data_IF_490499341986
#
_entry.id   IF_490499341986
#
_cell.length_a   1.000
_cell.length_b   1.000
_cell.length_c   1.000
_cell.angle_alpha   90.00
_cell.angle_beta   90.00
_cell.angle_gamma   90.00
#
_symmetry.space_group_name_H-M   'P 1'
#
loop_
_entity.id
_entity.type
_entity.pdbx_description
1 polymer ?
#
# COMPACT_ATOMS: atom_id res chain seq x y z
N UNK A 1 36.95 5.38 -20.68
CA UNK A 1 35.65 5.92 -19.79
C UNK A 1 34.93 4.90 -18.72
N UNK A 2 34.66 5.29 -17.88
CA UNK A 2 34.04 4.02 -17.18
C UNK A 2 32.75 3.46 -17.11
N UNK A 3 32.27 2.74 -17.28
CA UNK A 3 31.38 1.78 -18.01
C UNK A 3 30.06 1.56 -17.08
N UNK A 4 29.67 2.67 -16.97
CA UNK A 4 29.14 2.86 -15.04
C UNK A 4 27.22 2.47 -16.01
N UNK A 5 27.07 1.17 -15.57
CA UNK A 5 25.78 0.86 -16.39
C UNK A 5 24.60 1.41 -15.29
N UNK A 6 23.61 2.29 -15.82
CA UNK A 6 22.88 2.84 -15.69
C UNK A 6 21.91 1.46 -14.82
N UNK A 7 21.64 1.87 -13.63
CA UNK A 7 20.58 1.08 -12.84
C UNK A 7 19.35 1.50 -12.57
N UNK A 8 18.22 0.85 -12.15
CA UNK A 8 16.99 0.90 -11.79
C UNK A 8 17.26 2.34 -10.72
N UNK A 9 17.56 2.20 -9.73
CA UNK A 9 18.23 3.12 -9.00
C UNK A 9 18.78 4.65 -9.27
N UNK A 10 19.17 4.75 -10.60
CA UNK A 10 19.66 5.64 -11.27
C UNK A 10 18.49 6.18 -11.66
N UNK A 11 17.31 5.73 -12.05
CA UNK A 11 15.82 6.09 -12.81
C UNK A 11 15.26 6.71 -11.58
N UNK A 12 15.66 6.48 -9.87
CA UNK A 12 14.81 7.25 -8.73
C UNK A 12 14.35 6.01 -8.23
N UNK A 13 14.18 4.82 -8.43
CA UNK A 13 13.43 3.75 -7.95
C UNK A 13 14.30 2.66 -7.21
N UNK A 14 14.32 2.70 -5.37
CA UNK A 14 15.31 1.87 -4.82
C UNK A 14 14.24 0.86 -4.26
N UNK A 15 13.88 0.03 -4.58
CA UNK A 15 12.59 -1.30 -3.96
C UNK A 15 13.62 -1.48 -2.38
N UNK A 16 14.61 -1.10 -1.95
CA UNK A 16 14.49 -1.94 -0.30
C UNK A 16 14.51 -0.76 0.12
N UNK A 17 15.09 0.46 -0.60
CA UNK A 17 14.29 1.79 0.58
C UNK A 17 12.24 1.71 0.57
N UNK A 18 11.68 1.00 -0.45
CA UNK A 18 10.76 1.06 -0.08
C UNK A 18 10.56 -0.20 0.45
N UNK A 19 10.84 -1.38 0.76
CA UNK A 19 10.59 -2.24 1.70
C UNK A 19 10.62 -2.10 3.02
N UNK A 20 11.78 -1.04 3.01
CA UNK A 20 12.18 -0.38 4.43
C UNK A 20 10.63 0.37 5.13
N UNK A 21 10.86 1.29 4.38
CA UNK A 21 9.47 2.27 3.95
C UNK A 21 7.78 1.30 4.89
N UNK A 22 8.17 0.10 4.41
CA UNK A 22 7.04 -0.74 4.92
C UNK A 22 6.65 -1.19 6.00
N UNK A 23 8.24 -1.47 6.48
CA UNK A 23 8.26 -2.10 7.40
C UNK A 23 8.09 -1.02 8.58
N UNK A 24 8.14 0.03 8.34
CA UNK A 24 8.26 1.38 9.28
C UNK A 24 7.14 1.82 9.44
N UNK A 25 5.93 1.19 8.46
CA UNK A 25 4.65 1.62 8.31
C UNK A 25 3.84 0.23 9.33
N UNK A 26 4.21 -0.80 9.60
CA UNK A 26 3.62 -1.79 9.64
C UNK A 26 2.60 -1.72 11.14
N UNK A 27 3.18 -1.18 11.92
CA UNK A 27 2.96 -0.88 13.12
C UNK A 27 1.50 -0.33 13.14
N UNK A 28 1.55 0.67 12.19
CA UNK A 28 0.37 1.96 12.58
C UNK A 28 -0.51 1.57 11.55
N UNK A 29 -0.48 1.10 10.39
CA UNK A 29 -1.23 0.38 9.62
C UNK A 29 -2.04 -1.09 10.37
N UNK A 30 -1.13 -1.44 11.06
CA UNK A 30 -1.99 -3.07 11.62
C UNK A 30 -2.83 -2.37 12.72
N UNK A 31 -2.35 -1.21 13.67
CA UNK A 31 -3.20 -0.65 14.50
C UNK A 31 -4.87 -0.32 13.55
N UNK A 32 -4.91 0.08 12.94
CA UNK A 32 -6.05 0.32 12.09
C UNK A 32 -6.91 -1.03 11.49
N UNK A 33 -6.70 -2.27 11.34
CA UNK A 33 -7.33 -3.34 11.24
C UNK A 33 -9.14 -3.93 11.72
N UNK A 34 -9.51 -4.40 11.50
CA UNK A 34 -10.92 -5.07 11.89
C UNK A 34 -11.20 -6.35 11.49
N UNK A 35 -11.85 -6.96 11.99
CA UNK A 35 -12.18 -8.72 11.95
C UNK A 35 -12.57 -8.92 9.94
N UNK A 36 -12.63 -7.88 9.29
CA UNK A 36 -12.92 -7.97 7.99
C UNK A 36 -11.49 -8.09 6.54
N UNK A 37 -10.69 -7.12 7.25
CA UNK A 37 -9.02 -7.36 6.51
C UNK A 37 -8.71 -9.01 6.45
N UNK A 38 -8.23 -9.14 5.84
CA UNK A 38 -7.97 -10.27 5.13
C UNK A 38 -6.59 -9.88 4.50
N UNK A 39 -5.68 -10.44 5.30
CA UNK A 39 -4.06 -10.82 5.13
C UNK A 39 -3.79 -9.60 6.19
N UNK A 40 -2.23 -9.29 5.64
CA UNK A 40 -1.35 -8.45 6.36
C UNK A 40 -0.65 -7.32 5.20
N UNK A 41 -0.13 -6.67 5.46
CA UNK A 41 0.68 -5.52 4.62
C UNK A 41 2.01 -6.07 4.11
N UNK A 42 2.27 -6.09 2.60
CA UNK A 42 3.37 -5.95 1.84
C UNK A 42 2.78 -7.21 0.73
N UNK A 43 1.62 -7.32 0.61
CA UNK A 43 1.02 -8.42 -0.56
C UNK A 43 0.93 -7.37 -1.50
N UNK A 44 0.76 -8.07 -2.90
CA UNK A 44 -0.04 -7.24 -4.07
C UNK A 44 -0.98 -6.90 -3.85
N UNK A 45 -2.05 -6.88 -2.90
CA UNK A 45 -3.38 -5.72 -2.75
C UNK A 45 -3.96 -6.23 -1.37
N UNK A 46 -4.45 -5.57 -0.69
CA UNK A 46 -5.21 -5.26 -0.15
C UNK A 46 -6.68 -6.07 0.03
N UNK A 47 -6.97 -6.72 0.96
CA UNK A 47 -8.35 -8.01 1.04
C UNK A 47 -8.99 -6.97 2.07
N UNK A 48 -10.41 -7.01 1.99
CA UNK A 48 -11.95 -6.84 2.68
C UNK A 48 -12.89 -7.71 2.18
N UNK A 49 -13.31 -7.99 3.35
CA UNK A 49 -14.64 -8.92 3.75
C UNK A 49 -15.26 -8.06 3.74
N UNK A 50 -16.57 -8.31 2.76
CA UNK A 50 -17.73 -7.88 2.96
C UNK A 50 -18.74 -8.68 3.99
N UNK A 51 -18.81 -8.64 5.27
CA UNK A 51 -19.59 -9.32 5.90
C UNK A 51 -20.61 -8.69 6.01
N UNK A 52 -21.49 -10.30 5.99
CA UNK A 52 -23.24 -10.18 5.49
C UNK A 52 -23.91 -9.24 6.44
N UNK A 53 -24.45 -8.08 6.13
CA UNK A 53 -25.46 -7.37 6.19
C UNK A 53 -25.87 -6.32 5.54
N UNK A 54 -25.83 -6.69 4.08
CA UNK A 54 -26.01 -6.22 2.66
C UNK A 54 -26.58 -6.93 1.66
N UNK A 55 -27.99 -6.57 1.22
CA UNK A 55 -29.07 -7.53 0.56
C UNK A 55 -28.41 -7.29 -0.77
N UNK A 56 -27.98 -6.02 -1.39
CA UNK A 56 -27.64 -5.54 -2.60
C UNK A 56 -26.79 -4.10 -2.71
N UNK A 57 -24.97 -4.66 -2.14
CA UNK A 57 -24.61 -2.98 -1.36
C UNK A 57 -24.01 -2.59 -3.05
N UNK A 58 -24.10 -1.29 -2.75
CA UNK A 58 -23.61 -0.37 -3.98
C UNK A 58 -22.14 0.09 -3.32
N UNK A 59 -21.04 -0.19 -4.23
CA UNK A 59 -19.79 0.23 -3.39
C UNK A 59 -19.55 1.54 -3.74
N UNK A 60 -18.72 2.53 -3.12
CA UNK A 60 -18.40 3.79 -3.62
C UNK A 60 -17.34 4.19 -2.78
N UNK A 61 -16.58 4.57 -3.80
CA UNK A 61 -15.03 4.81 -3.48
C UNK A 61 -14.95 6.23 -3.94
N UNK A 62 -13.41 6.78 -3.80
CA UNK A 62 -13.33 7.87 -3.91
C UNK A 62 -11.72 8.71 -4.07
N UNK A 63 -11.21 9.45 -4.19
CA UNK A 63 -9.42 9.56 -4.64
C UNK A 63 -9.83 11.13 -4.45
N UNK A 64 -8.69 11.33 -3.20
CA UNK A 64 -8.82 13.23 -3.35
C UNK A 64 -7.00 13.10 -2.73
N UNK A 65 -6.35 14.78 -2.95
CA UNK A 65 -5.18 15.25 -2.61
C UNK A 65 -5.38 15.81 -1.48
N UNK A 66 -4.04 16.93 -1.07
CA UNK A 66 -4.16 16.85 -0.14
C UNK A 66 -3.95 18.65 -0.36
N UNK A 67 -3.89 18.99 -1.38
CA UNK A 67 -3.42 20.16 -2.08
C UNK A 67 -2.16 20.52 -1.84
N UNK A 68 -2.56 22.43 -1.46
CA UNK A 68 -0.78 22.82 -1.49
C UNK A 68 -0.94 23.45 0.42
N UNK A 69 -1.05 22.63 0.88
CA UNK A 69 -1.60 22.40 2.46
C UNK A 69 0.08 21.61 2.60
#
# INVERSE_FOLDING_TARGET
MSNDKLTYADAGVDVKEGARAVELMKKHVKETFNADVIGDLGSFGGLLRMSGQYESPVLVAGTDGVGTK
#
